data_IF_056181173413
#
_entry.id   IF_056181173413
#
_cell.length_a   1.000
_cell.length_b   1.000
_cell.length_c   1.000
_cell.angle_alpha   90.00
_cell.angle_beta   90.00
_cell.angle_gamma   90.00
#
_symmetry.space_group_name_H-M   'P 1'
#
loop_
_entity.id
_entity.type
_entity.pdbx_description
1 polymer ?
#
# COMPACT_ATOMS: atom_id res chain seq x y z
N UNK A 1 22.95 10.35 -14.37
CA UNK A 1 22.11 9.89 -13.19
C UNK A 1 22.59 8.40 -13.85
N UNK A 2 22.71 7.60 -12.45
CA UNK A 2 22.90 6.03 -12.46
C UNK A 2 21.79 5.22 -13.31
N UNK A 3 21.57 4.99 -14.25
CA UNK A 3 20.31 3.50 -14.86
C UNK A 3 20.52 2.43 -13.86
N UNK A 4 21.74 2.52 -13.41
CA UNK A 4 21.41 1.27 -12.41
C UNK A 4 20.82 1.42 -11.15
N UNK A 5 20.15 2.31 -10.88
CA UNK A 5 19.58 2.86 -9.63
C UNK A 5 17.78 3.04 -10.21
N UNK A 6 17.88 3.23 -10.84
CA UNK A 6 16.70 3.03 -11.78
C UNK A 6 16.01 1.37 -11.84
N UNK A 7 17.26 0.18 -12.38
CA UNK A 7 17.02 -1.20 -12.84
C UNK A 7 16.71 -1.70 -11.17
N UNK A 8 17.28 -1.07 -10.18
CA UNK A 8 17.17 -1.61 -8.77
C UNK A 8 15.96 -1.30 -8.23
N UNK A 9 15.63 0.33 -8.46
CA UNK A 9 14.29 0.37 -7.89
C UNK A 9 13.06 -0.20 -8.99
N UNK A 10 13.31 -0.44 -9.65
CA UNK A 10 12.02 -1.40 -10.65
C UNK A 10 12.05 -2.89 -10.12
N UNK A 11 13.09 -3.18 -9.73
CA UNK A 11 13.40 -5.02 -9.39
C UNK A 11 12.78 -4.87 -8.06
N UNK A 12 13.00 -4.09 -7.27
CA UNK A 12 12.73 -4.14 -6.09
C UNK A 12 10.95 -3.50 -5.53
N UNK A 13 10.80 -2.80 -6.37
CA UNK A 13 9.34 -2.12 -6.29
C UNK A 13 8.73 -3.67 -6.63
N UNK A 14 9.13 -4.24 -8.24
CA UNK A 14 7.88 -5.68 -8.93
C UNK A 14 8.36 -6.37 -8.02
N UNK A 15 9.51 -6.69 -7.11
CA UNK A 15 9.54 -7.88 -6.42
C UNK A 15 8.59 -7.75 -5.05
N UNK A 16 8.24 -6.63 -4.20
CA UNK A 16 7.26 -5.31 -3.64
C UNK A 16 5.81 -6.31 -3.85
N UNK A 17 5.42 -5.94 -5.28
CA UNK A 17 4.28 -6.03 -5.60
C UNK A 17 3.76 -7.23 -5.84
N UNK A 18 4.32 -8.08 -6.42
CA UNK A 18 4.71 -9.93 -6.53
C UNK A 18 4.17 -10.44 -5.15
N UNK A 19 4.73 -10.01 -4.13
CA UNK A 19 4.44 -10.27 -2.52
C UNK A 19 3.19 -10.06 -2.31
N UNK A 20 2.82 -8.58 -2.10
CA UNK A 20 1.69 -8.13 -1.80
C UNK A 20 0.72 -8.70 -2.60
N UNK A 21 0.63 -8.65 -4.12
CA UNK A 21 -0.81 -9.28 -4.60
C UNK A 21 -1.46 -10.44 -4.02
N UNK A 22 -0.73 -11.68 -3.93
CA UNK A 22 -0.84 -13.19 -3.73
C UNK A 22 -1.55 -13.26 -2.12
N UNK A 23 -0.83 -12.59 -1.54
CA UNK A 23 -0.85 -12.27 0.16
C UNK A 23 -2.66 -11.88 0.16
N UNK A 24 -2.63 -10.19 -0.24
CA UNK A 24 -3.75 -9.98 -0.20
C UNK A 24 -5.10 -10.61 -0.63
N UNK A 25 -5.43 -11.34 -1.72
CA UNK A 25 -6.12 -12.40 -2.56
C UNK A 25 -6.50 -13.69 -1.43
N UNK A 26 -5.46 -13.89 -1.18
CA UNK A 26 -5.60 -15.40 0.27
C UNK A 26 -6.31 -15.29 1.27
N UNK A 27 -5.94 -13.61 1.71
CA UNK A 27 -5.82 -12.98 2.96
C UNK A 27 -7.78 -12.73 3.10
N UNK A 28 -8.23 -12.41 2.52
CA UNK A 28 -9.69 -12.20 2.01
C UNK A 28 -10.66 -13.58 1.49
N UNK A 29 -9.39 -14.28 0.85
CA UNK A 29 -10.48 -15.51 0.67
C UNK A 29 -10.40 -16.65 1.93
N UNK A 30 -9.25 -16.59 2.97
CA UNK A 30 -9.48 -17.27 4.34
C UNK A 30 -10.72 -16.32 5.10
N UNK A 31 -10.72 -15.53 5.05
CA UNK A 31 -11.83 -14.66 5.80
C UNK A 31 -13.30 -14.61 5.47
N UNK A 32 -13.40 -15.18 4.19
CA UNK A 32 -14.82 -15.00 3.40
C UNK A 32 -15.19 -16.78 3.72
N UNK A 33 -16.36 -16.24 3.91
CA UNK A 33 -17.21 -17.84 4.23
C UNK A 33 -17.45 -18.29 2.45
N UNK A 34 -17.69 -19.53 2.57
CA UNK A 34 -17.72 -20.38 1.42
C UNK A 34 -18.94 -20.00 0.37
N UNK A 35 -19.80 -19.34 0.92
CA UNK A 35 -21.28 -19.11 0.18
C UNK A 35 -21.07 -17.18 -0.32
N UNK A 36 -20.16 -16.39 -0.17
CA UNK A 36 -20.15 -15.89 0.14
C UNK A 36 -19.04 -14.60 -0.03
N UNK A 37 -17.46 -15.59 -0.54
CA UNK A 37 -17.05 -15.16 -1.17
C UNK A 37 -16.49 -14.21 -2.28
N UNK A 38 -17.27 -14.39 -3.27
CA UNK A 38 -17.51 -13.51 -4.40
C UNK A 38 -17.87 -11.82 -3.85
N UNK A 39 -18.48 -11.82 -2.87
CA UNK A 39 -19.34 -10.63 -2.53
C UNK A 39 -18.10 -9.81 -1.57
N UNK A 40 -17.04 -10.59 -0.67
CA UNK A 40 -16.13 -10.31 0.27
C UNK A 40 -14.87 -9.91 -0.74
N UNK A 41 -14.78 -10.30 -1.48
CA UNK A 41 -13.47 -9.99 -2.59
C UNK A 41 -13.86 -8.82 -3.56
N UNK A 42 -15.67 -8.38 -4.09
CA UNK A 42 -15.58 -7.39 -4.14
C UNK A 42 -15.84 -6.09 -3.50
N UNK A 43 -15.87 -6.07 -2.07
CA UNK A 43 -15.98 -5.12 -1.48
C UNK A 43 -14.04 -4.73 -1.17
N UNK A 44 -13.34 -6.05 -1.54
CA UNK A 44 -11.84 -5.51 -1.41
C UNK A 44 -11.47 -4.92 -2.41
N UNK A 45 -12.14 -5.02 -3.74
CA UNK A 45 -12.02 -3.95 -5.01
C UNK A 45 -12.44 -2.36 -4.84
N UNK A 46 -13.41 -2.46 -3.65
CA UNK A 46 -14.15 -1.15 -3.39
C UNK A 46 -13.19 -0.08 -2.64
N UNK A 47 -12.44 -0.87 -1.78
CA UNK A 47 -11.28 -0.47 -0.63
C UNK A 47 -10.10 0.43 -1.90
N UNK A 48 -9.86 -0.86 -3.14
CA UNK A 48 -8.85 -0.11 -4.13
C UNK A 48 -9.32 0.95 -4.40
N UNK A 49 -10.29 0.97 -5.20
CA UNK A 49 -10.55 2.17 -5.93
C UNK A 49 -10.80 3.52 -4.69
N UNK A 50 -11.66 3.76 -3.41
CA UNK A 50 -11.34 4.61 -2.21
C UNK A 50 -9.79 4.86 -2.69
N UNK A 51 -9.04 3.78 -2.53
CA UNK A 51 -7.26 4.42 -1.88
C UNK A 51 -6.77 5.25 -3.50
N UNK A 52 -6.71 4.64 -4.37
CA UNK A 52 -6.97 5.26 -5.87
C UNK A 52 -8.04 6.64 -5.72
N UNK A 53 -8.68 7.17 -5.30
CA UNK A 53 -9.17 8.40 -5.74
C UNK A 53 -8.91 8.91 -4.50
N UNK A 54 -8.24 8.83 -3.76
CA UNK A 54 -8.21 9.48 -2.43
C UNK A 54 -6.03 9.95 -2.91
N UNK A 55 -5.84 8.49 -3.23
CA UNK A 55 -4.47 8.54 -3.67
C UNK A 55 -4.06 9.60 -4.46
N UNK A 56 -4.82 9.79 -5.55
CA UNK A 56 -4.77 10.48 -6.85
C UNK A 56 -5.22 11.87 -6.85
N UNK A 57 -6.57 12.41 -6.04
CA UNK A 57 -6.45 13.35 -5.44
C UNK A 57 -5.17 14.21 -4.82
N UNK A 58 -4.80 13.40 -3.49
CA UNK A 58 -3.85 13.80 -2.33
C UNK A 58 -2.13 13.93 -3.18
N UNK A 59 -2.23 12.96 -4.69
CA UNK A 59 -0.76 13.43 -5.02
C UNK A 59 -0.59 14.04 -6.10
N UNK A 60 -1.76 14.59 -6.76
CA UNK A 60 -1.64 15.68 -7.78
C UNK A 60 -2.00 16.97 -7.07
N UNK A 61 -2.62 17.39 -6.16
CA UNK A 61 -2.61 18.12 -5.16
C UNK A 61 -1.40 18.49 -4.64
N UNK A 62 -0.45 17.71 -4.28
CA UNK A 62 0.89 17.80 -3.59
C UNK A 62 1.97 17.77 -4.89
N UNK A 63 1.86 17.14 -5.87
CA UNK A 63 2.44 17.75 -7.24
C UNK A 63 2.38 19.22 -7.29
N UNK A 64 1.28 19.83 -7.47
CA UNK A 64 1.08 21.02 -8.07
C UNK A 64 1.92 21.86 -6.86
N UNK A 65 1.75 22.04 -5.87
CA UNK A 65 1.83 22.57 -4.65
C UNK A 65 3.54 22.41 -4.36
N UNK A 66 4.80 21.11 -4.61
CA UNK A 66 5.92 21.38 -4.12
C UNK A 66 6.56 21.19 -5.56
N UNK A 67 6.01 20.57 -6.43
CA UNK A 67 6.71 20.62 -8.28
C UNK A 67 6.57 21.79 -8.99
N UNK A 68 4.92 22.46 -9.10
CA UNK A 68 4.66 23.23 -9.60
C UNK A 68 5.34 24.99 -9.12
N UNK A 69 4.91 24.68 -7.73
CA UNK A 69 5.55 25.91 -7.41
C UNK A 69 6.48 26.28 -6.29
N UNK A 70 7.39 25.62 -6.15
CA UNK A 70 8.77 25.13 -4.80
C UNK A 70 9.24 24.90 -6.04
N UNK A 71 9.28 24.65 -7.22
CA UNK A 71 10.18 23.40 -7.98
C UNK A 71 11.33 22.18 -7.35
N UNK A 72 11.21 21.92 -6.21
CA UNK A 72 11.89 21.04 -5.62
C UNK A 72 10.73 19.58 -5.74
N UNK A 73 11.05 18.63 -6.58
CA UNK A 73 10.68 17.69 -6.78
C UNK A 73 10.96 16.36 -5.74
N UNK A 74 12.23 16.75 -5.19
CA UNK A 74 12.88 15.84 -4.42
C UNK A 74 11.75 15.81 -2.45
N UNK A 75 11.59 17.10 -2.18
CA UNK A 75 10.17 16.80 -1.13
C UNK A 75 9.24 15.87 -1.50
N UNK A 76 8.28 16.12 -2.62
CA UNK A 76 7.72 15.59 -2.85
C UNK A 76 7.71 13.84 -2.47
N UNK A 77 8.87 13.29 -3.12
CA UNK A 77 9.37 11.71 -2.78
C UNK A 77 9.75 11.55 -1.76
N UNK A 78 10.29 12.16 -0.73
CA UNK A 78 10.61 12.33 0.42
C UNK A 78 9.02 12.14 1.22
N UNK A 79 8.15 13.09 1.15
CA UNK A 79 6.89 12.88 1.79
C UNK A 79 6.40 11.51 1.56
N UNK A 80 6.32 11.16 -0.02
CA UNK A 80 5.37 9.85 -0.41
C UNK A 80 6.11 8.58 0.40
N UNK A 81 7.35 8.31 0.27
CA UNK A 81 8.57 7.47 1.11
C UNK A 81 8.04 7.19 2.63
N UNK A 82 7.43 8.96 3.12
CA UNK A 82 7.14 8.86 4.56
C UNK A 82 6.00 8.15 4.72
N UNK A 83 4.86 8.84 4.20
CA UNK A 83 3.93 8.65 4.30
C UNK A 83 3.57 6.55 4.04
N UNK A 84 4.34 5.86 2.97
CA UNK A 84 4.75 4.30 3.04
C UNK A 84 4.81 4.18 4.74
N UNK A 85 6.43 4.28 4.98
CA UNK A 85 7.41 3.86 6.19
C UNK A 85 6.33 4.06 7.20
N UNK A 86 5.55 5.33 7.54
CA UNK A 86 4.20 5.62 8.46
C UNK A 86 3.37 4.02 8.65
N UNK A 87 3.14 3.82 7.25
CA UNK A 87 2.05 2.92 7.11
C UNK A 87 3.12 1.38 7.30
N UNK A 88 3.78 1.16 7.34
CA UNK A 88 4.71 0.05 7.36
C UNK A 88 5.27 -0.30 8.87
N UNK A 89 4.94 1.31 9.74
CA UNK A 89 4.99 1.35 10.98
C UNK A 89 3.89 0.89 11.68
N UNK A 90 2.70 1.72 11.01
CA UNK A 90 1.56 1.16 11.93
C UNK A 90 0.95 -0.56 11.60
N UNK A 91 1.69 -0.91 10.69
CA UNK A 91 1.10 -2.25 10.33
C UNK A 91 2.18 -3.49 10.93
N UNK A 92 3.30 -2.79 11.40
CA UNK A 92 3.78 -3.23 12.34
C UNK A 92 3.47 -3.37 13.82
N UNK A 93 2.71 -1.83 14.56
CA UNK A 93 2.30 -1.56 15.64
C UNK A 93 1.33 -2.15 15.72
N UNK A 94 0.02 -2.85 14.56
CA UNK A 94 -0.98 -3.54 14.61
C UNK A 94 -0.59 -5.01 14.73
N UNK A 95 0.31 -5.35 13.90
CA UNK A 95 1.35 -6.60 14.33
C UNK A 95 1.21 -6.87 15.90
N UNK A 96 2.36 -6.09 16.11
CA UNK A 96 2.65 -6.04 17.57
C UNK A 96 1.36 -6.32 18.80
N UNK A 97 0.40 -5.40 18.84
CA UNK A 97 -0.56 -5.07 19.63
C UNK A 97 -2.09 -5.89 19.44
N UNK A 98 -2.39 -6.52 17.85
CA UNK A 98 -3.27 -6.61 17.61
C UNK A 98 -3.06 -8.13 17.35
N UNK A 99 -2.36 -8.49 16.65
CA UNK A 99 -1.98 -9.84 16.36
C UNK A 99 -1.61 -11.20 18.01
N UNK A 100 -1.43 -10.14 18.89
CA UNK A 100 -1.37 -11.52 19.87
C UNK A 100 -2.62 -12.22 20.00
N UNK A 101 -3.75 -12.18 19.70
CA UNK A 101 -5.29 -12.64 19.99
C UNK A 101 -5.52 -13.54 18.96
N UNK A 102 -4.48 -14.14 17.71
CA UNK A 102 -5.34 -15.12 17.36
C UNK A 102 -4.58 -16.52 17.32
N UNK A 103 -3.59 -16.58 18.11
CA UNK A 103 -2.97 -18.00 18.65
C UNK A 103 -3.84 -18.94 19.42
N UNK A 104 -5.19 -18.57 19.98
CA UNK A 104 -5.56 -19.29 21.02
C UNK A 104 -6.91 -19.13 20.56
N UNK A 105 -7.60 -20.54 19.23
CA UNK A 105 -8.54 -20.92 19.68
C UNK A 105 -8.35 -22.49 18.55
N UNK A 106 -8.10 -23.72 18.56
CA UNK A 106 -8.44 -24.39 17.51
C UNK A 106 -9.19 -24.55 15.79
#
# INVERSE_FOLDING_TARGET
SNIWVFIAGITIFSIGEMTAHPKFISYVGLIAPADKKATYLGYSFLYGVIGSSIGGILGANMYVHFVDNLKDPQTLWILFSLIGVATIIGLLFYNKFVAPKLGHNH
#
